data_IF_885475495240
#
_entry.id   IF_885475495240
#
_cell.length_a   1.000
_cell.length_b   1.000
_cell.length_c   1.000
_cell.angle_alpha   90.00
_cell.angle_beta   90.00
_cell.angle_gamma   90.00
#
_symmetry.space_group_name_H-M   'P 1'
#
loop_
_entity.id
_entity.type
_entity.pdbx_description
1 polymer ?
#
# COMPACT_ATOMS: atom_id res chain seq x y z
N UNK A 1 -13.92 7.32 1.61
CA UNK A 1 -14.13 5.54 1.67
C UNK A 1 -13.82 4.74 2.97
N UNK A 2 -14.46 3.88 3.72
CA UNK A 2 -14.69 3.10 4.93
C UNK A 2 -14.19 1.60 4.41
N UNK A 3 -13.07 1.59 5.20
CA UNK A 3 -12.82 -0.31 5.22
C UNK A 3 -13.00 -0.67 6.80
N UNK A 4 -13.57 -1.81 6.66
CA UNK A 4 -14.23 -2.31 8.45
C UNK A 4 -13.23 -3.72 8.15
N UNK A 5 -12.52 -4.39 9.38
CA UNK A 5 -12.46 -5.00 9.63
C UNK A 5 -13.00 -5.98 10.49
N UNK A 6 -12.71 -7.18 10.27
CA UNK A 6 -13.14 -8.60 11.17
C UNK A 6 -12.43 -9.58 11.70
N UNK A 7 -12.61 -10.05 12.42
CA UNK A 7 -11.60 -11.26 13.47
C UNK A 7 -12.26 -12.35 12.38
N UNK A 8 -11.19 -13.36 11.51
CA UNK A 8 -11.36 -14.18 10.88
C UNK A 8 -11.48 -15.31 11.72
N UNK A 9 -12.44 -16.32 11.53
CA UNK A 9 -12.48 -17.91 12.54
C UNK A 9 -11.58 -19.12 12.37
N UNK A 10 -10.52 -18.45 10.88
CA UNK A 10 -9.59 -19.54 10.70
C UNK A 10 -8.27 -18.49 10.15
N UNK A 11 -7.26 -19.39 9.52
CA UNK A 11 -6.87 -19.09 8.42
C UNK A 11 -6.92 -18.01 7.40
N UNK A 12 -6.54 -16.94 6.80
CA UNK A 12 -7.19 -15.59 6.18
C UNK A 12 -6.07 -16.02 4.98
N UNK A 13 -6.78 -16.16 3.95
CA UNK A 13 -5.95 -15.88 2.60
C UNK A 13 -5.40 -14.55 1.94
N UNK A 14 -4.69 -14.14 1.80
CA UNK A 14 -3.86 -13.58 1.46
C UNK A 14 -4.97 -12.41 0.15
N UNK A 15 -5.10 -11.57 0.20
CA UNK A 15 -5.92 -10.45 -0.68
C UNK A 15 -5.19 -9.46 -1.00
N UNK A 16 -5.57 -8.28 -1.85
CA UNK A 16 -4.72 -7.41 -2.65
C UNK A 16 -5.96 -6.04 -2.49
N UNK A 17 -5.22 -5.13 -1.31
CA UNK A 17 -6.64 -4.13 -2.03
C UNK A 17 -5.60 -2.83 -2.46
N UNK A 18 -6.01 -2.24 -3.25
CA UNK A 18 -5.36 -0.88 -3.84
C UNK A 18 -6.29 0.45 -3.91
N UNK A 19 -5.76 1.60 -3.41
CA UNK A 19 -6.48 2.94 -2.79
C UNK A 19 -5.76 3.78 -3.92
N UNK A 20 -7.01 4.35 -5.55
CA UNK A 20 -6.52 5.49 -5.90
C UNK A 20 -6.84 6.74 -4.88
N UNK A 21 -5.56 7.40 -4.74
CA UNK A 21 -5.56 8.58 -3.78
C UNK A 21 -5.14 9.99 -4.40
N UNK A 22 -5.32 11.24 -4.22
CA UNK A 22 -4.67 12.10 -4.25
C UNK A 22 -2.96 12.71 -3.50
N UNK A 23 -2.49 13.11 -3.85
CA UNK A 23 -1.36 13.10 -4.03
C UNK A 23 -1.04 13.97 -2.54
N UNK A 24 -1.68 14.80 -1.89
CA UNK A 24 -1.63 15.51 -0.27
C UNK A 24 -1.62 13.85 0.47
N UNK A 25 -2.90 13.34 0.14
CA UNK A 25 -2.87 11.91 1.02
C UNK A 25 -1.93 11.02 0.61
N UNK A 26 -1.07 10.74 -0.26
CA UNK A 26 -0.35 10.06 -0.50
C UNK A 26 0.70 10.20 0.48
N UNK A 27 1.41 11.89 0.42
CA UNK A 27 2.36 12.09 1.20
C UNK A 27 2.59 11.87 2.72
N UNK A 28 0.50 12.43 3.02
CA UNK A 28 0.93 12.09 4.38
C UNK A 28 1.02 10.86 5.14
N UNK A 29 0.56 9.65 4.04
CA UNK A 29 0.04 8.34 4.42
C UNK A 29 1.34 7.58 4.18
N UNK A 30 2.27 7.64 3.61
CA UNK A 30 3.46 7.61 3.57
C UNK A 30 4.43 7.79 4.20
N UNK A 31 4.48 9.21 4.85
CA UNK A 31 5.03 9.85 6.01
C UNK A 31 4.75 8.94 7.05
N UNK A 32 3.50 8.31 7.38
CA UNK A 32 3.11 7.74 8.98
C UNK A 32 3.83 6.44 8.67
N UNK A 33 3.68 5.81 6.99
CA UNK A 33 4.12 4.71 6.75
C UNK A 33 5.53 4.55 7.41
N UNK A 34 6.32 5.34 7.14
CA UNK A 34 8.14 5.36 7.16
C UNK A 34 7.89 5.95 8.52
N UNK A 35 7.44 6.52 9.29
CA UNK A 35 7.95 6.73 10.69
C UNK A 35 7.68 5.65 11.51
N UNK A 36 6.60 4.69 11.13
CA UNK A 36 6.09 3.54 12.07
C UNK A 36 7.09 2.60 11.58
N UNK A 37 8.61 2.37 10.66
CA UNK A 37 8.99 1.48 10.17
C UNK A 37 8.39 0.64 9.48
N UNK A 38 7.31 0.69 9.10
CA UNK A 38 6.47 -0.11 8.30
C UNK A 38 7.52 -0.78 6.54
N UNK A 39 7.43 -1.87 6.52
CA UNK A 39 8.65 -2.35 5.39
C UNK A 39 7.71 -1.87 4.10
N UNK A 40 8.05 -1.49 2.95
CA UNK A 40 7.44 -1.19 1.95
C UNK A 40 8.24 -1.18 1.04
N UNK A 41 7.69 -1.16 -0.47
CA UNK A 41 8.09 -1.32 -1.79
C UNK A 41 7.71 -0.99 -3.08
N UNK A 42 8.26 -0.56 -4.11
CA UNK A 42 7.86 0.11 -5.30
C UNK A 42 6.89 -0.82 -6.01
N UNK A 43 7.23 -1.91 -5.80
CA UNK A 43 6.50 -3.02 -6.83
C UNK A 43 6.14 -4.10 -6.13
N UNK A 44 4.73 -4.73 -6.71
CA UNK A 44 4.34 -5.41 -6.06
C UNK A 44 4.83 -6.98 -5.78
N UNK A 45 5.89 -7.17 -6.75
CA UNK A 45 7.04 -8.84 -6.54
C UNK A 45 7.94 -8.30 -5.07
N UNK A 46 7.72 -7.03 -4.53
CA UNK A 46 8.54 -6.81 -3.33
C UNK A 46 10.44 -6.92 -3.51
N UNK A 47 10.46 -6.57 -4.74
CA UNK A 47 12.03 -6.55 -4.97
C UNK A 47 13.01 -5.55 -4.71
N UNK A 48 12.32 -4.33 -4.81
CA UNK A 48 12.55 -2.74 -4.55
C UNK A 48 12.04 -2.08 -2.91
N UNK A 49 12.98 -2.46 -1.77
CA UNK A 49 12.32 -2.78 -0.16
C UNK A 49 12.92 -0.89 -0.11
N UNK A 50 12.02 -0.21 0.73
CA UNK A 50 12.10 1.26 0.86
C UNK A 50 12.21 2.37 -0.02
N UNK A 51 11.32 1.81 -1.04
CA UNK A 51 11.28 2.51 -2.43
C UNK A 51 9.75 2.72 -2.94
N UNK A 52 9.56 4.22 -3.48
CA UNK A 52 8.10 4.40 -4.19
C UNK A 52 8.12 4.12 -5.70
N UNK A 53 7.31 3.60 -6.45
CA UNK A 53 7.19 3.64 -7.58
C UNK A 53 7.16 5.09 -8.24
N UNK A 54 7.93 5.86 -9.08
CA UNK A 54 8.03 7.08 -9.68
C UNK A 54 8.00 7.35 -10.76
N UNK A 55 7.47 6.42 -11.87
CA UNK A 55 7.74 5.92 -13.12
C UNK A 55 6.61 6.76 -13.84
N UNK A 56 6.74 7.35 -14.44
CA UNK A 56 5.82 8.11 -15.60
C UNK A 56 4.83 9.59 -14.80
N UNK A 57 5.59 10.14 -13.59
CA UNK A 57 5.10 10.76 -12.43
C UNK A 57 3.94 9.88 -11.82
N UNK A 58 3.19 9.15 -11.65
CA UNK A 58 2.67 8.33 -11.36
C UNK A 58 3.62 7.82 -9.98
N UNK A 59 3.09 8.13 -9.16
CA UNK A 59 3.48 7.31 -7.45
C UNK A 59 2.89 6.10 -7.01
N UNK A 60 3.33 5.34 -6.56
CA UNK A 60 2.85 4.21 -6.39
C UNK A 60 3.89 3.11 -4.47
N UNK A 61 2.53 2.77 -4.29
CA UNK A 61 3.84 2.11 -2.71
C UNK A 61 2.78 0.71 -2.63
N UNK A 62 3.36 -0.35 -2.06
CA UNK A 62 3.03 -1.43 -1.80
C UNK A 62 3.45 -1.72 -0.31
N UNK A 63 2.93 -2.32 0.29
CA UNK A 63 2.94 -2.60 2.15
C UNK A 63 2.26 -4.05 2.38
N UNK A 64 2.31 -4.42 3.52
CA UNK A 64 1.69 -5.40 3.70
C UNK A 64 0.82 -5.32 5.36
N UNK A 65 -0.24 -5.09 5.25
CA UNK A 65 -1.15 -5.28 6.57
C UNK A 65 -0.58 -6.06 8.11
N UNK A 66 -1.18 -6.03 9.22
CA UNK A 66 -0.86 -6.80 10.17
C UNK A 66 -1.55 -8.88 9.99
N UNK A 67 -2.39 -8.14 9.16
CA UNK A 67 -3.03 -10.18 8.60
C UNK A 67 -2.29 -10.46 7.25
N UNK A 68 -1.57 -9.63 6.86
CA UNK A 68 -0.25 -10.27 6.09
C UNK A 68 -1.27 -10.09 4.29
N UNK A 69 -2.54 -9.53 4.22
CA UNK A 69 -2.73 -8.82 3.22
C UNK A 69 -1.93 -7.61 2.26
N UNK A 70 -1.92 -7.62 1.10
CA UNK A 70 -1.35 -6.35 0.47
C UNK A 70 -1.74 -4.87 0.21
N UNK A 71 -1.16 -4.45 0.20
CA UNK A 71 -2.09 -2.84 0.36
C UNK A 71 -1.31 -1.87 -0.93
N UNK A 72 -2.20 -1.61 -1.08
CA UNK A 72 -1.09 -0.92 -2.27
C UNK A 72 -1.79 0.63 -2.75
N UNK A 73 -0.86 1.86 -2.28
CA UNK A 73 -2.08 3.16 -2.40
C UNK A 73 -0.71 3.55 -4.34
N UNK A 74 -1.89 4.60 -4.82
CA UNK A 74 -0.98 4.68 -6.20
C UNK A 74 -2.28 6.51 -6.56
N UNK A 75 -1.72 7.19 -7.31
CA UNK A 75 -2.12 8.36 -7.74
C UNK A 75 -2.44 8.83 -8.84
N UNK A 76 -2.71 7.46 -9.86
CA UNK A 76 -3.05 7.46 -11.57
C UNK A 76 -3.42 6.18 -11.71
N UNK A 77 -4.81 6.32 -12.25
CA UNK A 77 -5.78 5.04 -12.77
C UNK A 77 -4.34 4.42 -13.54
N UNK A 78 -4.22 2.88 -13.43
CA UNK A 78 -3.70 2.01 -15.09
C UNK A 78 -4.84 1.74 -15.69
N UNK A 79 -4.53 2.64 -16.74
CA UNK A 79 -5.01 2.33 -17.99
C UNK A 79 -4.60 1.93 -18.73
#
# INVERSE_FOLDING_TARGET
>A
MLLQFAEPPAGIQMQHYAFLVDDDLFDRAYRRLRDGGVEHWADPQMTRPGETNTEHGERGVYFKDPAGHAIEMFTRPYL
#
